data_IF_075452022170
#
_entry.id   IF_075452022170
#
_cell.length_a   1.000
_cell.length_b   1.000
_cell.length_c   1.000
_cell.angle_alpha   90.00
_cell.angle_beta   90.00
_cell.angle_gamma   90.00
#
_symmetry.space_group_name_H-M   'P 1'
#
loop_
_entity.id
_entity.type
_entity.pdbx_description
1 polymer ?
#
# COMPACT_ATOMS: atom_id res chain seq x y z
N UNK A 1 6.53 -7.97 7.97
CA UNK A 1 6.47 -8.26 9.38
C UNK A 1 4.90 -9.11 9.65
N UNK A 2 4.08 -9.18 9.01
CA UNK A 2 2.81 -10.18 8.76
C UNK A 2 3.30 -11.41 7.93
N UNK A 3 3.81 -11.52 7.24
CA UNK A 3 4.00 -12.42 5.96
C UNK A 3 5.54 -13.50 6.97
N UNK A 4 6.24 -12.83 7.56
CA UNK A 4 7.09 -13.80 8.64
C UNK A 4 6.67 -14.33 9.87
N UNK A 5 5.48 -13.42 10.30
CA UNK A 5 4.46 -14.03 11.59
C UNK A 5 3.49 -15.47 10.66
N UNK A 6 3.62 -16.08 9.29
CA UNK A 6 2.67 -16.84 9.10
C UNK A 6 0.93 -16.57 9.35
N UNK A 7 0.96 -15.01 9.33
CA UNK A 7 -0.45 -14.28 9.18
C UNK A 7 -0.60 -14.45 7.54
N UNK A 8 0.26 -14.35 7.01
CA UNK A 8 -0.76 -14.05 5.34
C UNK A 8 -0.48 -15.55 4.54
N UNK A 9 -0.31 -16.25 5.51
CA UNK A 9 -0.43 -17.84 4.36
C UNK A 9 -1.39 -18.07 3.43
N UNK A 10 -1.20 -18.51 2.09
CA UNK A 10 -1.76 -18.50 1.05
C UNK A 10 -3.14 -17.13 0.87
N UNK A 11 -2.83 -16.19 1.21
CA UNK A 11 -3.68 -15.12 1.27
C UNK A 11 -3.03 -13.79 0.50
N UNK A 12 -4.03 -13.38 -0.36
CA UNK A 12 -3.73 -12.03 -0.96
C UNK A 12 -2.85 -11.09 -0.64
N UNK A 13 -2.06 -10.48 -0.74
CA UNK A 13 -1.45 -8.76 0.43
C UNK A 13 -0.80 -8.02 -0.65
N UNK A 14 -0.43 -6.89 0.08
CA UNK A 14 0.35 -5.87 -0.66
C UNK A 14 1.28 -5.11 0.29
N UNK A 15 2.35 -5.15 -0.59
CA UNK A 15 3.21 -4.29 0.29
C UNK A 15 4.12 -2.98 -0.56
N UNK A 16 5.07 -2.49 -0.22
CA UNK A 16 6.31 -1.68 -1.04
C UNK A 16 6.66 -2.32 -2.29
N UNK A 17 6.52 -1.93 -3.17
CA UNK A 17 6.74 -2.79 -4.91
C UNK A 17 8.13 -3.27 -4.47
N UNK A 18 9.07 -2.79 -3.75
CA UNK A 18 10.22 -3.35 -3.71
C UNK A 18 10.17 -4.83 -2.59
N UNK A 19 9.14 -4.52 -2.17
CA UNK A 19 9.75 -6.13 -1.07
C UNK A 19 8.47 -6.94 -1.81
N UNK A 20 7.96 -7.13 -2.87
CA UNK A 20 6.91 -7.81 -3.27
C UNK A 20 7.58 -9.36 -3.60
N UNK A 21 8.56 -9.44 -4.15
CA UNK A 21 9.51 -10.56 -3.92
C UNK A 21 9.46 -11.19 -2.62
N UNK A 22 10.11 -10.90 -1.74
CA UNK A 22 10.18 -11.01 -0.18
C UNK A 22 8.63 -11.18 0.08
N UNK A 23 7.38 -10.98 -0.16
CA UNK A 23 6.20 -10.87 0.25
C UNK A 23 6.12 -12.53 -0.45
N UNK A 24 6.29 -12.23 -1.38
CA UNK A 24 5.98 -13.82 -2.24
C UNK A 24 6.56 -15.11 -1.43
N UNK A 25 7.68 -14.94 -1.12
CA UNK A 25 9.33 -15.78 -0.24
C UNK A 25 8.19 -16.04 0.39
N UNK A 26 7.85 -15.25 1.58
CA UNK A 26 7.61 -15.53 2.84
C UNK A 26 5.80 -16.10 3.03
N UNK A 27 5.32 -16.75 1.71
CA UNK A 27 3.99 -17.37 2.36
C UNK A 27 2.49 -16.48 1.34
N UNK A 28 2.97 -15.17 1.05
CA UNK A 28 1.70 -14.43 1.07
C UNK A 28 1.88 -14.62 -0.74
N UNK A 29 0.42 -14.06 -1.20
CA UNK A 29 0.70 -14.07 -2.70
C UNK A 29 0.36 -12.38 -3.00
N UNK A 30 1.35 -11.56 -3.69
CA UNK A 30 1.27 -10.27 -3.73
C UNK A 30 0.06 -9.92 -5.01
N UNK A 31 -0.19 -8.77 -4.66
CA UNK A 31 -0.83 -8.08 -5.50
C UNK A 31 -0.47 -6.24 -5.55
N UNK A 32 -0.85 -5.93 -6.76
CA UNK A 32 -0.29 -4.64 -6.78
C UNK A 32 -1.33 -3.71 -6.47
N UNK A 33 -2.76 -3.83 -5.35
CA UNK A 33 -3.53 -3.18 -5.52
C UNK A 33 -2.69 -2.13 -4.13
N UNK A 34 -3.19 -0.62 -3.88
CA UNK A 34 -3.42 0.34 -2.75
C UNK A 34 -3.52 -0.64 -1.84
N UNK A 35 -4.97 -1.48 -1.67
CA UNK A 35 -5.59 -2.04 -0.28
C UNK A 35 -6.16 -3.19 -0.18
N UNK A 36 -5.39 -3.75 0.09
CA UNK A 36 -5.88 -5.49 0.42
C UNK A 36 -6.53 -5.67 1.56
N UNK A 37 -7.93 -6.15 1.73
CA UNK A 37 -8.73 -6.75 2.67
C UNK A 37 -8.87 -7.90 2.82
N UNK A 38 -8.97 -8.34 3.83
CA UNK A 38 -9.36 -9.80 4.39
C UNK A 38 -10.09 -9.81 5.51
N UNK A 39 -11.10 -9.11 5.70
CA UNK A 39 -11.73 -8.82 6.71
C UNK A 39 -11.94 -9.49 8.04
N UNK A 40 -12.68 -11.39 7.38
CA UNK A 40 -13.11 -11.96 8.32
C UNK A 40 -11.73 -12.46 9.09
N UNK A 41 -10.22 -12.36 8.04
CA UNK A 41 -8.83 -12.75 9.21
C UNK A 41 -8.17 -11.47 9.79
N UNK A 42 -9.18 -10.20 10.31
CA UNK A 42 -8.90 -8.66 10.16
C UNK A 42 -7.56 -8.63 10.15
N UNK A 43 -7.47 -9.15 8.81
CA UNK A 43 -6.22 -8.24 7.88
C UNK A 43 -6.45 -7.29 6.94
N UNK A 44 -5.54 -6.25 6.99
CA UNK A 44 -5.65 -4.98 5.62
C UNK A 44 -4.12 -4.71 5.53
N UNK A 45 -3.88 -4.96 4.25
CA UNK A 45 -2.61 -4.61 3.78
C UNK A 45 -2.59 -3.36 3.05
N UNK A 46 -1.56 -2.39 3.40
CA UNK A 46 -1.26 -1.30 1.93
C UNK A 46 -0.03 -1.34 1.11
N UNK A 47 -0.07 -0.69 0.20
CA UNK A 47 0.81 -0.88 -0.92
C UNK A 47 2.09 0.32 -0.32
N UNK A 48 2.65 0.78 -0.83
CA UNK A 48 3.45 1.69 -0.66
C UNK A 48 3.29 3.34 0.47
N UNK A 49 3.44 3.55 1.23
CA UNK A 49 4.18 4.94 2.14
C UNK A 49 2.67 5.42 1.68
N UNK A 50 2.17 6.43 0.98
CA UNK A 50 0.78 7.21 0.74
C UNK A 50 -0.27 6.62 0.82
N UNK A 51 -0.30 4.87 0.55
CA UNK A 51 -1.38 3.81 0.60
C UNK A 51 -1.77 3.66 1.86
N UNK A 52 -1.14 3.60 3.02
CA UNK A 52 -1.21 3.82 4.55
C UNK A 52 -2.60 5.29 4.76
N UNK A 53 -2.67 5.92 4.22
CA UNK A 53 -3.83 7.02 4.16
C UNK A 53 -5.36 6.69 4.04
N UNK A 54 -5.06 6.13 2.24
CA UNK A 54 -6.21 5.17 1.94
C UNK A 54 -6.87 4.44 2.54
N UNK A 55 -5.97 3.27 3.64
CA UNK A 55 -6.03 2.39 4.29
C UNK A 55 -6.45 2.80 5.56
N UNK A 56 -6.23 4.21 6.40
CA UNK A 56 -6.66 4.78 7.73
C UNK A 56 -7.94 5.13 7.74
N UNK A 57 -8.40 5.72 5.96
CA UNK A 57 -9.72 6.06 5.72
C UNK A 57 -10.74 4.97 5.96
N UNK A 58 -10.20 3.94 5.14
CA UNK A 58 -11.00 3.08 5.34
C UNK A 58 -11.21 1.96 6.43
N UNK A 59 -10.25 2.30 7.78
CA UNK A 59 -10.24 1.75 8.28
C UNK A 59 -10.98 2.57 9.31
N UNK A 60 -11.49 3.54 9.49
CA UNK A 60 -12.43 4.45 10.11
C UNK A 60 -13.74 4.40 9.13
N UNK A 61 -13.99 4.15 8.60
CA UNK A 61 -15.21 3.26 7.79
C UNK A 61 -15.74 2.11 8.20
N UNK A 62 -14.77 1.08 8.67
CA UNK A 62 -14.80 0.03 9.41
C UNK A 62 -15.27 -0.12 10.73
N UNK A 63 -14.82 0.72 11.47
CA UNK A 63 -14.82 1.34 12.88
C UNK A 63 -15.69 1.88 13.58
N UNK A 64 -16.05 3.04 12.49
CA UNK A 64 -17.52 4.26 13.31
C UNK A 64 -17.91 3.89 11.89
N UNK A 65 -18.04 4.91 10.90
CA UNK A 65 -18.87 4.64 9.83
C UNK A 65 -18.42 5.65 8.90
N UNK A 66 -19.08 5.71 7.70
CA UNK A 66 -18.93 6.42 6.67
C UNK A 66 -19.14 7.69 6.75
N UNK A 67 -19.37 8.34 7.37
CA UNK A 67 -19.68 9.97 7.26
C UNK A 67 -18.56 10.34 8.57
N UNK A 68 -17.57 9.68 8.98
CA UNK A 68 -16.97 9.91 10.05
C UNK A 68 -15.57 9.48 9.16
N UNK A 69 -15.53 8.74 8.33
CA UNK A 69 -14.48 8.58 7.39
C UNK A 69 -14.33 9.87 6.48
N UNK A 70 -15.42 10.34 6.16
CA UNK A 70 -15.43 11.30 5.03
C UNK A 70 -14.87 12.95 5.89
N UNK A 71 -15.24 12.55 6.92
CA UNK A 71 -15.26 14.22 7.94
C UNK A 71 -13.54 13.89 8.05
N UNK A 72 -13.19 12.90 8.42
CA UNK A 72 -11.55 12.27 8.79
C UNK A 72 -10.81 12.86 7.36
N UNK A 73 -11.66 12.22 6.29
CA UNK A 73 -10.91 13.11 5.01
C UNK A 73 -10.25 14.65 4.74
N UNK A 74 -11.70 15.38 4.90
CA UNK A 74 -12.01 16.77 4.95
C UNK A 74 -11.01 17.07 5.92
N UNK A 75 -10.80 16.81 7.22
CA UNK A 75 -10.16 17.66 8.30
C UNK A 75 -9.02 17.63 8.12
N UNK A 76 -8.11 16.87 7.01
CA UNK A 76 -6.58 16.64 6.48
C UNK A 76 -6.58 17.16 5.05
N UNK A 77 -7.92 17.24 4.81
CA UNK A 77 -8.09 18.40 3.36
C UNK A 77 -7.17 17.03 2.38
N UNK A 78 -7.10 15.63 2.13
CA UNK A 78 -6.57 14.64 1.65
C UNK A 78 -7.51 14.35 -0.13
N UNK A 79 -7.45 15.58 -0.99
CA UNK A 79 -8.28 16.13 -2.08
C UNK A 79 -6.28 15.69 -2.93
N UNK A 80 -5.85 14.68 -2.97
CA UNK A 80 -4.48 14.38 -3.73
C UNK A 80 -4.88 14.30 -5.26
N UNK A 81 -3.91 15.71 -5.73
CA UNK A 81 -3.66 16.28 -6.97
C UNK A 81 -1.84 15.66 -7.72
N UNK A 82 -1.67 14.63 -7.82
CA UNK A 82 -0.22 14.47 -8.35
C UNK A 82 0.16 14.93 -9.43
N UNK A 83 1.29 16.11 -9.32
CA UNK A 83 1.72 16.19 -10.25
C UNK A 83 2.59 15.80 -11.17
N UNK A 84 2.56 14.34 -11.22
CA UNK A 84 2.63 13.19 -12.26
C UNK A 84 2.62 12.15 -11.88
N UNK A 85 2.37 10.95 -12.89
CA UNK A 85 1.99 9.94 -13.04
C UNK A 85 2.39 8.51 -12.83
N UNK A 86 3.63 9.17 -11.91
CA UNK A 86 4.65 8.00 -12.08
C UNK A 86 4.64 6.95 -10.54
N UNK A 87 3.67 7.42 -9.70
CA UNK A 87 3.65 6.97 -8.37
C UNK A 87 2.93 4.90 -8.48
N UNK A 88 3.03 4.16 -9.36
CA UNK A 88 2.99 2.92 -9.66
C UNK A 88 4.32 2.52 -10.90
N UNK A 89 4.66 1.29 -10.50
CA UNK A 89 5.56 0.80 -11.46
C UNK A 89 4.88 0.44 -12.48
N UNK A 90 3.49 0.20 -12.91
CA UNK A 90 2.72 0.11 -14.11
C UNK A 90 2.74 1.41 -15.07
N UNK A 91 2.57 2.69 -14.19
CA UNK A 91 2.74 4.08 -14.92
C UNK A 91 4.10 4.53 -14.79
N UNK A 92 4.91 4.35 -14.23
CA UNK A 92 6.34 4.81 -14.60
C UNK A 92 7.30 4.37 -15.64
N UNK A 93 7.79 5.53 -16.29
CA UNK A 93 8.65 4.83 -17.20
C UNK A 93 9.81 3.97 -16.97
N UNK A 94 10.48 3.80 -18.33
CA UNK A 94 11.98 3.25 -17.87
C UNK A 94 12.84 4.19 -16.91
N UNK A 95 13.31 5.64 -17.60
CA UNK A 95 13.84 6.60 -17.11
C UNK A 95 13.45 6.56 -16.02
N UNK A 96 12.32 6.36 -15.42
CA UNK A 96 11.92 7.32 -13.85
C UNK A 96 12.21 5.70 -12.80
N UNK A 97 12.07 4.59 -13.30
CA UNK A 97 12.13 3.43 -12.72
C UNK A 97 13.57 3.71 -12.33
N UNK A 98 14.74 2.98 -13.44
CA UNK A 98 15.77 3.65 -13.48
C UNK A 98 16.06 4.66 -12.45
N UNK A 99 16.20 5.81 -12.27
CA UNK A 99 16.02 6.75 -11.57
C UNK A 99 15.97 6.64 -9.68
N UNK A 100 14.58 6.20 -9.84
CA UNK A 100 14.75 5.21 -8.39
C UNK A 100 15.08 4.41 -8.38
N UNK A 101 15.90 3.66 -8.39
CA UNK A 101 16.99 2.21 -8.22
C UNK A 101 17.93 3.28 -8.14
N UNK A 102 18.68 3.95 -8.51
CA UNK A 102 19.55 4.97 -8.24
C UNK A 102 19.62 5.01 -6.52
N UNK A 103 18.48 6.03 -6.50
CA UNK A 103 18.32 6.65 -5.04
C UNK A 103 18.63 5.86 -3.95
N UNK A 104 17.64 4.49 -4.35
CA UNK A 104 17.58 3.46 -2.94
C UNK A 104 18.94 3.16 -3.20
N UNK A 105 19.91 2.90 -4.15
CA UNK A 105 21.32 2.64 -4.12
C UNK A 105 22.36 3.72 -3.50
N UNK A 106 21.81 4.82 -3.91
CA UNK A 106 23.14 5.85 -3.00
C UNK A 106 22.80 6.48 -1.42
N UNK A 107 21.46 5.56 -0.74
CA UNK A 107 21.19 5.82 0.89
C UNK A 107 22.67 5.00 1.36
N UNK A 108 23.77 4.71 1.20
CA UNK A 108 24.68 4.11 1.62
C UNK A 108 25.34 5.16 2.27
#
# INVERSE_FOLDING_TARGET
MLAAAGLLDGLTATTHWRAAELLNELGARYVPDRVVEHLPQRIITAAGVSSGIDMALRLVELLVDREAAQAAQLLIEYDPRPPFASGSLANADEATRIRAAEFLRSRK
#
